data_IF_935075959980
#
_entry.id   IF_935075959980
#
_cell.length_a   1.000
_cell.length_b   1.000
_cell.length_c   1.000
_cell.angle_alpha   90.00
_cell.angle_beta   90.00
_cell.angle_gamma   90.00
#
_symmetry.space_group_name_H-M   'P 1'
#
loop_
_entity.id
_entity.type
_entity.pdbx_description
1 polymer ?
#
# COMPACT_ATOMS: atom_id res chain seq x y z
N UNK A 1 -2.73 -18.66 17.99
CA UNK A 1 -2.42 -18.25 17.09
C UNK A 1 -3.53 -18.64 15.70
N UNK A 2 -4.26 -19.36 15.94
CA UNK A 2 -5.48 -19.63 14.28
C UNK A 2 -6.15 -18.01 14.57
N UNK A 3 -6.86 -17.97 15.50
CA UNK A 3 -7.67 -16.64 15.61
C UNK A 3 -7.52 -15.59 14.80
N UNK A 4 -6.25 -15.26 14.67
CA UNK A 4 -6.01 -14.07 14.02
C UNK A 4 -6.01 -14.39 12.65
N UNK A 5 -5.48 -15.11 12.46
CA UNK A 5 -5.25 -15.90 10.52
C UNK A 5 -6.62 -15.32 10.23
N UNK A 6 -7.49 -15.61 10.44
CA UNK A 6 -8.94 -15.45 10.00
C UNK A 6 -8.98 -14.29 10.27
N UNK A 7 -9.11 -13.40 11.18
CA UNK A 7 -9.40 -11.95 11.24
C UNK A 7 -8.67 -10.75 10.18
N UNK A 8 -7.87 -11.25 10.09
CA UNK A 8 -6.43 -10.27 9.44
C UNK A 8 -6.93 -10.56 7.77
N UNK A 9 -7.31 -11.64 7.44
CA UNK A 9 -7.34 -11.85 5.82
C UNK A 9 -9.04 -11.46 5.55
N UNK A 10 -9.92 -11.68 6.31
CA UNK A 10 -11.69 -11.09 6.27
C UNK A 10 -12.13 -9.92 5.56
N UNK A 11 -10.97 -9.09 5.01
CA UNK A 11 -10.86 -7.78 4.85
C UNK A 11 -11.27 -7.33 3.78
N UNK A 12 -11.46 -8.55 2.94
CA UNK A 12 -12.00 -8.69 1.64
C UNK A 12 -13.61 -8.44 1.17
N UNK A 13 -14.29 -9.25 1.87
CA UNK A 13 -15.67 -9.69 1.86
C UNK A 13 -16.56 -8.97 2.36
N UNK A 14 -16.95 -8.36 3.37
CA UNK A 14 -17.92 -8.03 4.60
C UNK A 14 -17.76 -6.23 5.19
N UNK A 15 -17.87 -5.19 4.36
CA UNK A 15 -18.26 -4.14 5.00
C UNK A 15 -20.08 -4.07 5.95
N UNK A 16 -20.14 -5.23 6.71
CA UNK A 16 -21.56 -4.81 7.39
C UNK A 16 -21.53 -5.74 8.45
N UNK A 17 -21.41 -5.74 9.52
CA UNK A 17 -22.50 -6.11 11.13
C UNK A 17 -21.10 -6.12 12.21
N UNK A 18 -22.23 -5.08 13.33
CA UNK A 18 -22.08 -5.02 14.65
C UNK A 18 -21.17 -3.78 15.08
N UNK A 19 -22.64 -3.24 15.35
CA UNK A 19 -22.34 -1.42 15.85
C UNK A 19 -22.75 -1.89 17.71
N UNK A 20 -21.45 -2.02 17.96
CA UNK A 20 -21.22 -1.64 19.48
C UNK A 20 -21.02 -0.08 19.28
N UNK A 21 -21.16 0.44 20.39
CA UNK A 21 -21.28 2.17 20.81
C UNK A 21 -19.69 2.81 20.63
N UNK A 22 -18.73 1.66 20.35
CA UNK A 22 -17.54 2.08 20.42
C UNK A 22 -17.46 2.38 18.64
N UNK A 23 -18.19 1.46 18.24
CA UNK A 23 -18.15 1.55 16.22
C UNK A 23 -18.82 3.22 15.98
N UNK A 24 -18.96 3.43 16.37
CA UNK A 24 -20.03 5.43 15.96
C UNK A 24 -18.82 5.59 15.68
N UNK A 25 -18.11 6.24 17.08
CA UNK A 25 -17.13 6.90 17.52
C UNK A 25 -15.25 6.47 16.61
N UNK A 26 -15.28 5.27 16.66
CA UNK A 26 -14.37 4.85 15.72
C UNK A 26 -14.70 5.46 13.85
N UNK A 27 -15.99 5.36 13.32
CA UNK A 27 -16.17 5.52 11.96
C UNK A 27 -16.15 6.72 11.67
N UNK A 28 -16.67 7.56 12.60
CA UNK A 28 -16.66 9.30 12.72
C UNK A 28 -15.04 9.39 12.49
N UNK A 29 -14.10 9.00 13.34
CA UNK A 29 -12.73 8.72 13.12
C UNK A 29 -11.96 9.04 12.19
N UNK A 30 -12.39 7.40 11.48
CA UNK A 30 -11.80 7.19 10.67
C UNK A 30 -12.13 7.67 8.84
N UNK A 31 -13.11 8.70 9.14
CA UNK A 31 -14.08 9.38 7.82
C UNK A 31 -13.10 10.67 7.95
N UNK A 32 -12.93 11.19 9.14
CA UNK A 32 -11.99 12.69 9.48
C UNK A 32 -10.18 12.26 9.07
N UNK A 33 -10.06 11.13 9.43
CA UNK A 33 -8.62 11.00 8.92
C UNK A 33 -8.63 10.18 7.32
N UNK A 34 -9.71 9.93 6.54
CA UNK A 34 -9.38 9.82 4.90
C UNK A 34 -9.61 11.17 4.85
N UNK A 35 -10.67 11.95 5.32
CA UNK A 35 -10.64 13.49 4.97
C UNK A 35 -9.10 14.20 4.68
N UNK A 36 -8.39 13.75 5.83
CA UNK A 36 -7.62 14.71 6.08
C UNK A 36 -6.10 14.18 5.30
N UNK A 37 -6.45 12.65 5.39
CA UNK A 37 -5.16 11.93 3.75
C UNK A 37 -5.74 12.99 2.32
N UNK A 38 -6.87 13.02 2.22
CA UNK A 38 -7.32 13.43 0.86
C UNK A 38 -7.03 14.72 0.90
N UNK A 39 -7.40 15.85 1.77
CA UNK A 39 -7.47 17.12 1.53
C UNK A 39 -5.93 17.79 1.84
N UNK A 40 -6.15 17.88 3.17
CA UNK A 40 -4.67 17.82 3.99
C UNK A 40 -3.39 17.27 3.36
N UNK A 41 -3.18 16.18 3.03
CA UNK A 41 -2.10 15.71 2.38
C UNK A 41 -2.06 15.55 0.85
N UNK A 42 -3.08 15.42 0.23
CA UNK A 42 -3.32 15.67 -1.32
C UNK A 42 -2.35 14.35 -1.70
N UNK A 43 -2.74 13.30 -0.85
CA UNK A 43 -2.44 11.72 -1.64
C UNK A 43 -3.06 11.25 -2.59
N UNK A 44 -2.82 10.61 -3.31
CA UNK A 44 -3.43 10.04 -4.47
C UNK A 44 -4.56 8.54 -3.81
N UNK A 45 -5.50 8.69 -4.86
CA UNK A 45 -6.55 7.31 -4.67
C UNK A 45 -5.71 5.85 -3.70
N UNK A 46 -4.55 5.54 -4.94
CA UNK A 46 -3.94 3.96 -4.10
C UNK A 46 -2.91 4.53 -3.20
N UNK A 47 -2.20 5.61 -3.14
CA UNK A 47 -2.15 5.93 -1.52
C UNK A 47 -2.87 5.89 -0.63
N UNK A 48 -4.38 6.89 -0.69
CA UNK A 48 -5.28 7.14 0.61
C UNK A 48 -5.41 5.43 0.90
N UNK A 49 -6.31 4.35 -0.41
CA UNK A 49 -6.44 3.41 -0.03
C UNK A 49 -5.89 2.27 0.75
N UNK A 50 -4.43 2.21 0.34
CA UNK A 50 -3.22 1.75 1.27
C UNK A 50 -3.25 2.13 2.52
N UNK A 51 -3.46 3.46 2.70
CA UNK A 51 -3.36 3.70 4.73
C UNK A 51 -4.50 3.02 4.77
N UNK A 52 -5.81 3.32 4.25
CA UNK A 52 -7.17 2.86 5.22
C UNK A 52 -7.15 1.45 5.29
N UNK A 53 -6.14 0.79 3.83
CA UNK A 53 -6.37 -1.03 4.67
C UNK A 53 -5.25 -0.81 5.51
N UNK A 54 -4.33 -0.66 5.42
CA UNK A 54 -3.46 -0.22 7.02
C UNK A 54 -4.50 -0.48 8.25
N UNK A 55 -4.99 0.92 8.53
CA UNK A 55 -5.64 1.05 9.28
C UNK A 55 -7.09 -0.04 9.98
N UNK A 56 -7.68 -0.27 8.57
CA UNK A 56 -8.27 -1.38 8.90
C UNK A 56 -7.84 -2.66 9.03
N UNK A 57 -6.49 -3.08 9.06
CA UNK A 57 -5.64 -4.27 9.96
C UNK A 57 -5.31 -3.81 11.05
N UNK A 58 -5.35 -2.72 11.79
CA UNK A 58 -4.93 -2.16 13.00
C UNK A 58 -6.39 -2.71 13.80
N UNK A 59 -7.82 -1.98 13.04
CA UNK A 59 -9.21 -1.51 13.45
C UNK A 59 -9.63 -3.12 13.77
N UNK A 60 -9.23 -4.19 13.31
CA UNK A 60 -9.86 -5.65 12.79
C UNK A 60 -9.45 -6.05 14.42
N UNK A 61 -7.72 -6.34 14.38
CA UNK A 61 -7.11 -6.36 15.63
C UNK A 61 -7.37 -5.84 17.11
N UNK A 62 -7.59 -4.18 17.13
CA UNK A 62 -8.40 -4.02 18.15
C UNK A 62 -9.74 -3.88 18.64
N UNK A 63 -10.58 -4.42 17.57
CA UNK A 63 -11.93 -5.24 17.86
C UNK A 63 -11.90 -6.09 18.47
N UNK A 64 -10.95 -6.98 18.51
CA UNK A 64 -11.11 -8.72 18.82
C UNK A 64 -10.20 -8.27 20.09
N UNK A 65 -9.24 -8.00 20.16
CA UNK A 65 -8.62 -7.20 21.61
C UNK A 65 -9.97 -6.42 22.13
N UNK A 66 -10.93 -6.27 22.09
CA UNK A 66 -11.72 -5.09 22.80
C UNK A 66 -11.12 -3.96 23.03
N UNK A 67 -10.97 -3.30 22.31
CA UNK A 67 -9.85 -2.19 22.76
C UNK A 67 -10.45 -1.04 21.63
N UNK A 68 -10.88 -0.21 22.18
CA UNK A 68 -10.86 1.60 21.28
C UNK A 68 -9.52 1.73 20.93
N UNK A 69 -9.40 1.95 19.49
CA UNK A 69 -8.20 2.77 18.70
C UNK A 69 -7.44 4.45 19.72
N UNK A 70 -8.45 4.64 20.46
CA UNK A 70 -7.53 5.88 21.34
C UNK A 70 -7.20 5.01 22.59
N UNK A 71 -7.70 3.91 23.21
CA UNK A 71 -7.07 3.17 24.17
C UNK A 71 -5.72 1.81 23.62
N UNK A 72 -5.06 2.21 22.98
CA UNK A 72 -4.26 1.27 22.20
C UNK A 72 -3.11 1.78 22.21
N UNK A 73 -1.79 1.06 23.04
CA UNK A 73 -0.78 1.69 23.84
C UNK A 73 -0.09 0.94 23.09
N UNK A 74 1.49 1.26 23.71
CA UNK A 74 2.97 0.77 22.94
C UNK A 74 2.46 -1.03 23.07
N UNK A 75 2.36 -1.50 23.85
CA UNK A 75 2.50 -2.75 23.99
C UNK A 75 1.57 -3.77 23.07
N UNK A 76 0.31 -2.62 23.11
CA UNK A 76 -0.92 -3.54 21.89
C UNK A 76 -0.28 -3.55 21.09
N UNK A 77 0.44 -2.31 20.08
CA UNK A 77 1.01 -2.43 19.00
C UNK A 77 1.94 -3.27 18.70
N UNK A 78 3.09 -3.21 19.42
CA UNK A 78 4.08 -4.35 20.17
C UNK A 78 3.33 -6.04 19.56
N UNK A 79 2.00 -6.03 20.36
CA UNK A 79 1.70 -7.67 20.13
C UNK A 79 0.66 -7.50 18.44
N UNK A 80 0.50 -6.79 18.31
CA UNK A 80 0.10 -6.41 16.83
C UNK A 80 0.80 -6.47 15.35
N UNK A 81 1.95 -5.55 15.94
CA UNK A 81 3.27 -6.06 14.94
C UNK A 81 3.70 -7.49 14.69
N UNK A 82 3.61 -8.41 15.79
CA UNK A 82 3.52 -9.71 15.83
C UNK A 82 2.80 -10.61 15.65
N UNK A 83 1.52 -10.15 15.65
CA UNK A 83 0.55 -10.78 14.97
C UNK A 83 0.37 -11.13 13.63
N UNK A 84 1.01 -9.95 12.82
CA UNK A 84 1.34 -9.22 11.20
C UNK A 84 2.06 -10.50 11.16
N UNK A 85 3.38 -10.49 12.12
CA UNK A 85 4.48 -11.62 11.41
C UNK A 85 3.76 -13.04 11.45
N UNK A 86 3.22 -13.43 12.33
CA UNK A 86 2.54 -14.96 12.78
C UNK A 86 1.37 -15.45 11.92
N UNK A 87 1.10 -14.32 10.76
CA UNK A 87 0.14 -14.41 9.53
C UNK A 87 1.12 -14.89 8.22
N UNK A 88 2.35 -14.20 8.23
CA UNK A 88 3.17 -14.40 6.95
C UNK A 88 3.50 -13.63 6.37
N UNK A 89 3.04 -12.24 6.98
CA UNK A 89 3.82 -10.83 6.15
C UNK A 89 4.85 -10.63 6.26
N UNK A 90 5.30 -10.56 5.29
CA UNK A 90 6.95 -10.30 4.96
C UNK A 90 7.62 -9.07 5.80
N UNK A 91 8.49 -8.68 6.59
CA UNK A 91 9.11 -7.79 7.37
C UNK A 91 8.68 -6.61 6.67
N UNK A 92 9.01 -6.60 5.43
CA UNK A 92 8.88 -5.08 4.60
C UNK A 92 7.81 -4.67 4.57
N UNK A 93 7.13 -5.53 4.04
CA UNK A 93 4.98 -5.48 3.94
C UNK A 93 4.94 -4.78 5.44
N UNK A 94 5.33 -5.84 6.77
CA UNK A 94 5.04 -5.35 8.17
C UNK A 94 5.76 -3.71 8.39
N UNK A 95 7.14 -3.50 7.92
CA UNK A 95 7.47 -2.00 8.14
C UNK A 95 6.66 -1.13 7.63
N UNK A 96 5.71 -0.96 6.24
CA UNK A 96 4.95 -0.33 5.68
C UNK A 96 3.76 -0.30 6.55
N UNK A 97 3.18 -1.41 6.75
CA UNK A 97 1.39 -1.06 7.41
C UNK A 97 1.86 -0.40 9.04
N UNK A 98 2.94 -0.86 9.22
CA UNK A 98 3.42 -0.28 11.04
C UNK A 98 3.35 1.76 10.73
N UNK A 99 3.89 2.09 9.10
CA UNK A 99 4.12 3.25 8.84
C UNK A 99 2.75 3.73 8.39
N UNK A 100 1.80 2.98 8.17
CA UNK A 100 0.41 3.71 7.92
C UNK A 100 -0.43 3.77 9.51
N UNK A 101 -0.45 2.88 10.21
CA UNK A 101 -0.01 3.05 11.76
C UNK A 101 0.39 4.33 12.83
N UNK A 102 1.28 4.48 11.94
CA UNK A 102 2.13 5.42 12.79
C UNK A 102 1.31 7.10 12.17
N UNK A 103 1.32 7.02 10.83
CA UNK A 103 0.42 8.16 10.41
C UNK A 103 -0.98 8.50 11.32
N UNK A 104 -1.65 6.93 11.13
CA UNK A 104 -3.05 7.10 11.60
C UNK A 104 -2.96 7.96 13.34
N UNK A 105 -2.10 7.37 13.92
CA UNK A 105 -1.78 8.09 15.44
C UNK A 105 -1.27 9.18 15.45
N UNK A 106 -0.67 9.57 14.68
CA UNK A 106 -0.27 10.81 14.54
C UNK A 106 -1.11 12.38 13.49
N UNK A 107 -2.61 11.85 13.27
CA UNK A 107 -3.23 12.23 13.16
C UNK A 107 -4.46 12.52 14.61
N UNK A 108 -4.45 11.06 15.00
CA UNK A 108 -4.97 11.54 16.25
C UNK A 108 -4.69 12.47 17.42
N UNK A 109 -2.98 12.25 17.27
CA UNK A 109 -2.42 13.34 18.29
C UNK A 109 -2.76 15.09 17.81
N UNK A 110 -2.80 15.64 16.54
CA UNK A 110 -2.90 16.59 15.45
C UNK A 110 -4.38 16.74 16.44
N UNK A 111 -5.48 16.40 16.23
CA UNK A 111 -6.65 16.49 16.57
C UNK A 111 -7.07 16.34 17.37
N UNK A 112 -6.33 15.92 18.40
CA UNK A 112 -6.53 16.21 19.85
C UNK A 112 -7.60 14.65 20.47
N UNK A 113 -7.35 13.70 20.06
CA UNK A 113 -8.39 12.68 20.09
C UNK A 113 -7.43 11.93 21.03
N UNK A 114 -5.84 11.96 21.07
CA UNK A 114 -5.10 11.70 22.09
C UNK A 114 -4.19 12.52 22.45
N UNK A 115 -3.56 11.73 23.64
CA UNK A 115 -2.45 13.17 24.71
C UNK A 115 -0.82 12.56 24.32
N UNK A 116 -1.24 11.40 23.79
CA UNK A 116 0.38 10.69 23.90
C UNK A 116 0.46 9.55 22.28
N UNK A 117 1.42 9.91 21.78
CA UNK A 117 1.53 8.97 20.33
C UNK A 117 2.13 7.61 20.81
N UNK A 118 1.65 6.26 20.89
CA UNK A 118 1.63 5.31 21.15
C UNK A 118 3.12 4.70 20.60
N UNK A 119 2.95 5.11 19.48
CA UNK A 119 3.52 4.45 18.20
C UNK A 119 5.32 5.33 17.94
N UNK A 120 5.83 6.07 19.17
CA UNK A 120 6.66 6.62 18.70
C UNK A 120 8.26 5.62 19.26
N UNK A 121 7.37 4.91 20.10
CA UNK A 121 8.99 4.17 20.67
C UNK A 121 8.78 2.85 20.00
N UNK A 122 7.38 2.71 18.83
CA UNK A 122 7.70 1.41 18.34
C UNK A 122 8.78 1.03 17.62
N UNK A 123 9.10 -0.08 17.46
CA UNK A 123 10.35 -0.60 17.04
C UNK A 123 10.02 -1.20 15.38
N UNK A 124 11.07 -0.77 14.68
CA UNK A 124 10.59 -1.22 13.27
C UNK A 124 11.14 -2.82 12.96
N UNK A 125 10.82 -3.77 11.51
CA UNK A 125 11.12 -4.20 11.61
C UNK A 125 12.69 -4.44 10.85
N UNK A 126 13.73 -4.99 11.46
CA UNK A 126 14.49 -5.42 10.31
C UNK A 126 14.46 -5.87 8.74
N UNK A 127 14.79 -5.04 8.40
CA UNK A 127 14.71 -5.36 6.83
C UNK A 127 16.29 -5.52 6.37
N UNK A 128 16.10 -7.29 5.51
CA UNK A 128 17.58 -7.02 5.44
C UNK A 128 17.74 -6.22 3.83
N UNK A 129 18.76 -5.86 3.26
CA UNK A 129 19.18 -5.36 2.14
C UNK A 129 19.20 -6.23 1.21
N UNK A 130 18.20 -6.07 -0.03
CA UNK A 130 17.87 -6.93 -0.61
C UNK A 130 18.27 -5.51 -2.18
N UNK A 131 19.17 -6.13 -2.95
CA UNK A 131 19.31 -5.48 -4.05
C UNK A 131 18.28 -6.04 -5.19
N UNK A 132 17.70 -4.98 -5.68
CA UNK A 132 17.09 -5.77 -7.27
C UNK A 132 17.71 -6.37 -8.31
N UNK A 133 17.57 -7.51 -8.39
CA UNK A 133 17.46 -7.86 -9.51
C UNK A 133 17.03 -7.09 -10.71
N UNK A 134 18.23 -7.38 -12.04
CA UNK A 134 17.49 -6.12 -13.30
C UNK A 134 18.11 -7.45 -14.26
N UNK A 135 17.17 -6.90 -15.14
CA UNK A 135 17.01 -7.54 -16.41
C UNK A 135 18.48 -7.39 -17.28
N UNK A 136 19.44 -8.31 -17.95
CA UNK A 136 20.10 -8.09 -18.79
C UNK A 136 20.04 -7.80 -20.29
N UNK A 137 20.54 -6.54 -21.09
CA UNK A 137 20.05 -6.50 -22.73
C UNK A 137 19.39 -8.13 -23.55
N UNK A 138 20.47 -8.84 -23.04
CA UNK A 138 20.10 -10.66 -23.44
C UNK A 138 19.21 -11.14 -23.08
N UNK A 139 18.24 -11.05 -21.81
CA UNK A 139 17.45 -11.66 -21.58
C UNK A 139 16.16 -11.12 -21.91
N UNK A 140 16.34 -9.64 -22.24
CA UNK A 140 15.56 -8.63 -23.03
C UNK A 140 15.21 -9.47 -24.60
N UNK A 141 16.55 -9.28 -25.06
CA UNK A 141 16.16 -9.70 -26.77
C UNK A 141 15.46 -11.52 -26.47
N UNK A 142 15.80 -11.91 -25.58
CA UNK A 142 15.30 -13.17 -26.04
C UNK A 142 13.58 -13.06 -24.92
N UNK A 143 13.24 -12.45 -24.38
CA UNK A 143 12.14 -12.06 -23.90
C UNK A 143 10.90 -11.64 -25.35
N UNK A 144 12.02 -10.95 -26.17
CA UNK A 144 11.58 -10.03 -27.81
C UNK A 144 11.28 -11.17 -28.60
N UNK A 145 11.83 -11.74 -28.44
CA UNK A 145 12.19 -13.26 -29.38
C UNK A 145 11.23 -14.17 -29.08
N UNK A 146 11.12 -14.61 -28.03
CA UNK A 146 9.58 -15.12 -27.38
C UNK A 146 8.22 -15.12 -28.10
N UNK A 147 8.32 -13.70 -28.07
CA UNK A 147 6.47 -12.87 -28.36
C UNK A 147 6.07 -13.41 -30.04
N UNK A 148 4.91 -14.23 -29.44
CA UNK A 148 4.26 -14.79 -31.34
C UNK A 148 4.08 -13.58 -31.64
N UNK A 149 4.69 -13.26 -33.20
CA UNK A 149 4.25 -12.38 -33.89
C UNK A 149 3.18 -12.82 -34.84
N UNK A 150 2.45 -14.01 -34.93
CA UNK A 150 1.58 -14.01 -35.55
C UNK A 150 0.27 -14.00 -34.96
N UNK A 151 -0.09 -13.86 -33.94
CA UNK A 151 -1.33 -13.14 -32.98
C UNK A 151 -1.23 -11.59 -32.91
N UNK A 152 -2.52 -11.12 -33.01
CA UNK A 152 -2.61 -9.62 -33.11
C UNK A 152 -2.54 -8.72 -32.51
N UNK A 153 -1.68 -9.22 -30.71
CA UNK A 153 -1.38 -8.57 -29.85
C UNK A 153 0.18 -8.53 -29.71
N UNK A 154 0.87 -9.25 -30.59
CA UNK A 154 2.48 -9.35 -30.53
C UNK A 154 3.60 -8.83 -31.05
N UNK A 155 2.73 -7.31 -32.02
CA UNK A 155 3.50 -6.13 -32.43
C UNK A 155 3.08 -5.26 -30.86
N UNK A 156 2.35 -5.31 -30.31
CA UNK A 156 2.00 -4.30 -28.95
C UNK A 156 2.93 -5.19 -27.95
N UNK A 157 2.62 -6.31 -27.59
CA UNK A 157 3.76 -6.71 -26.89
C UNK A 157 5.06 -6.47 -26.76
N UNK A 158 5.49 -6.41 -27.85
CA UNK A 158 6.90 -6.70 -28.34
C UNK A 158 7.55 -4.98 -27.65
N UNK A 159 6.43 -4.34 -28.79
CA UNK A 159 6.77 -2.60 -28.18
C UNK A 159 6.67 -2.40 -26.80
N UNK A 160 5.88 -2.67 -25.87
CA UNK A 160 5.29 -2.11 -24.62
C UNK A 160 7.17 -2.69 -23.85
N UNK A 161 7.80 -3.98 -24.09
CA UNK A 161 9.03 -4.40 -23.74
C UNK A 161 9.68 -3.73 -23.73
N UNK A 162 9.98 -3.29 -25.03
CA UNK A 162 11.09 -2.03 -26.00
C UNK A 162 11.18 -1.20 -25.31
N UNK A 163 9.70 -0.60 -24.97
CA UNK A 163 9.46 0.96 -24.93
C UNK A 163 9.80 1.20 -23.54
N UNK A 164 9.26 -0.05 -22.44
CA UNK A 164 9.92 0.15 -21.18
C UNK A 164 11.03 0.04 -20.97
N UNK A 165 11.81 -1.04 -21.44
CA UNK A 165 13.53 -0.87 -21.48
C UNK A 165 14.09 0.13 -21.57
N UNK A 166 13.76 0.89 -22.77
CA UNK A 166 14.80 1.74 -23.49
C UNK A 166 14.64 3.22 -22.84
N UNK A 167 13.20 3.36 -22.53
CA UNK A 167 12.62 4.50 -22.18
C UNK A 167 12.10 4.62 -20.64
N UNK A 168 12.48 3.52 -19.88
CA UNK A 168 12.40 3.43 -18.15
C UNK A 168 11.70 3.87 -17.72
N UNK A 169 10.30 3.26 -18.31
CA UNK A 169 8.76 4.28 -17.83
C UNK A 169 8.20 3.39 -16.79
N UNK A 170 7.54 3.84 -16.11
CA UNK A 170 6.82 3.30 -15.43
C UNK A 170 5.56 2.80 -15.93
N UNK A 171 4.82 1.22 -15.51
CA UNK A 171 3.46 0.86 -16.69
C UNK A 171 2.81 1.58 -16.60
N UNK A 172 2.43 2.46 -15.63
CA UNK A 172 1.11 3.76 -15.59
C UNK A 172 1.32 4.67 -16.63
N UNK A 173 2.92 5.07 -16.48
CA UNK A 173 3.27 6.05 -18.17
C UNK A 173 2.71 5.55 -19.09
N UNK A 174 3.10 4.21 -19.45
CA UNK A 174 3.19 3.65 -20.66
C UNK A 174 2.00 3.32 -21.00
N UNK A 175 1.06 3.02 -20.23
CA UNK A 175 -0.68 3.07 -20.01
C UNK A 175 -0.97 4.13 -20.59
N UNK A 176 -0.89 5.24 -19.84
CA UNK A 176 -1.37 6.66 -20.33
C UNK A 176 -0.54 7.05 -21.76
N UNK A 177 0.66 6.89 -22.47
CA UNK A 177 1.32 7.10 -23.49
C UNK A 177 0.29 7.45 -24.56
N UNK A 178 0.28 8.64 -24.97
CA UNK A 178 -0.62 9.39 -26.54
C UNK A 178 0.16 9.08 -27.52
N UNK A 179 -0.42 9.14 -28.52
CA UNK A 179 0.38 9.32 -29.98
C UNK A 179 0.57 11.18 -29.96
N UNK A 180 0.08 11.61 -29.05
CA UNK A 180 0.48 13.19 -28.98
C UNK A 180 1.71 13.30 -28.43
N UNK A 181 2.07 12.17 -27.69
CA UNK A 181 3.10 12.62 -26.49
C UNK A 181 4.51 11.91 -27.67
N UNK A 182 4.54 10.88 -28.48
CA UNK A 182 5.75 10.69 -29.24
C UNK A 182 6.12 11.72 -30.55
N UNK A 183 7.42 12.13 -30.05
CA UNK A 183 8.45 12.73 -31.36
C UNK A 183 8.91 12.36 -32.00
N UNK A 184 8.45 11.32 -33.05
CA UNK A 184 9.12 10.73 -33.81
C UNK A 184 10.56 11.05 -34.37
N UNK A 185 10.56 12.11 -35.28
CA UNK A 185 11.04 12.87 -35.74
C UNK A 185 12.29 13.41 -35.06
N UNK A 186 11.97 13.60 -33.89
CA UNK A 186 13.28 14.42 -33.10
C UNK A 186 13.12 13.43 -31.72
N UNK A 187 12.99 12.09 -32.11
CA UNK A 187 13.52 10.76 -31.32
C UNK A 187 13.01 11.20 -29.79
N UNK A 188 11.99 11.73 -29.07
CA UNK A 188 12.21 11.80 -27.68
C UNK A 188 10.11 11.18 -27.69
N UNK A 189 10.19 10.92 -26.25
CA UNK A 189 9.12 10.58 -25.64
C UNK A 189 8.52 11.44 -24.82
N UNK A 190 7.53 12.37 -24.65
CA UNK A 190 7.05 12.93 -23.72
C UNK A 190 6.37 12.68 -22.81
N UNK A 191 6.62 12.21 -21.56
CA UNK A 191 6.16 11.50 -20.12
C UNK A 191 5.56 12.67 -18.98
N UNK A 192 4.64 12.65 -18.56
CA UNK A 192 3.57 13.86 -17.71
C UNK A 192 3.43 12.76 -16.41
N UNK A 193 4.53 12.99 -15.45
CA UNK A 193 4.23 11.95 -14.14
C UNK A 193 3.55 13.20 -13.10
#
# INVERSE_FOLDING_TARGET
MQKYKIIIIRTTIDSQTDMNDNGNSNAEMIKQYRRYLKLGRNYSENTLKAYMDDLQKLLNYANCEGLALTEVKLDELRNFAAAIIDIGISPRSQGRILSGVRAFYKFLLIDGYIQEDPTELLEWPKIGEHLPEVLSVKEIDMMEAAVDMEKWEGQRNKAIIEVLFCCGLRVSELTDLKMSDLFLDEKFIRVIG
#
